data_IF_238768798244
#
_entry.id   IF_238768798244
#
_cell.length_a   1.000
_cell.length_b   1.000
_cell.length_c   1.000
_cell.angle_alpha   90.00
_cell.angle_beta   90.00
_cell.angle_gamma   90.00
#
_symmetry.space_group_name_H-M   'P 1'
#
loop_
_entity.id
_entity.type
_entity.pdbx_description
1 polymer ?
#
# COMPACT_ATOMS: atom_id res chain seq x y z
N UNK A 1 -4.32 9.48 -10.92
CA UNK A 1 -4.88 8.99 -11.84
C UNK A 1 -4.25 8.00 -12.60
N UNK A 2 -2.92 8.98 -13.09
CA UNK A 2 -2.20 8.98 -14.02
C UNK A 2 -0.66 8.07 -13.22
N UNK A 3 -0.25 7.68 -12.12
CA UNK A 3 0.43 7.15 -11.49
C UNK A 3 0.52 5.40 -11.46
N UNK A 4 -0.92 5.08 -11.68
CA UNK A 4 -1.87 3.98 -12.28
C UNK A 4 -1.85 3.02 -13.32
N UNK A 5 -1.81 4.20 -14.77
CA UNK A 5 -1.90 3.47 -15.64
C UNK A 5 -0.56 3.67 -16.51
N UNK A 6 0.66 4.30 -15.92
CA UNK A 6 1.89 4.09 -16.64
C UNK A 6 2.85 2.64 -16.51
N UNK A 7 2.95 2.41 -17.64
CA UNK A 7 3.70 0.56 -16.69
C UNK A 7 5.10 1.08 -16.27
N UNK A 8 4.81 1.27 -15.95
CA UNK A 8 6.25 1.80 -15.14
C UNK A 8 6.18 1.17 -13.28
N UNK A 9 5.34 0.58 -12.98
CA UNK A 9 5.28 -0.46 -11.75
C UNK A 9 5.99 -1.93 -12.10
N UNK A 10 7.10 -1.78 -12.48
CA UNK A 10 8.20 -2.80 -12.24
C UNK A 10 8.83 -2.78 -11.48
N UNK A 11 8.89 -1.53 -11.04
CA UNK A 11 10.50 -1.34 -10.11
C UNK A 11 10.25 -0.65 -8.45
N UNK A 12 9.82 -1.33 -7.77
CA UNK A 12 9.78 -0.67 -6.24
C UNK A 12 11.39 -0.79 -5.50
N UNK A 13 11.85 0.38 -6.07
CA UNK A 13 13.35 0.83 -5.21
C UNK A 13 12.89 2.82 -4.99
N UNK A 14 13.94 2.50 -4.11
CA UNK A 14 14.30 3.94 -3.41
C UNK A 14 13.79 5.73 -4.76
N UNK A 15 14.13 5.16 -5.85
CA UNK A 15 13.71 5.83 -7.11
C UNK A 15 12.21 6.63 -7.39
N UNK A 16 11.42 5.12 -7.05
CA UNK A 16 10.40 5.15 -7.15
C UNK A 16 9.57 5.78 -6.03
N UNK A 17 9.68 5.35 -4.92
CA UNK A 17 9.74 6.52 -3.63
C UNK A 17 9.95 7.66 -3.67
N UNK A 18 10.82 7.88 -3.42
CA UNK A 18 11.34 9.47 -4.47
C UNK A 18 10.29 10.33 -5.10
N UNK A 19 10.06 9.16 -6.68
CA UNK A 19 8.45 10.01 -7.15
C UNK A 19 7.50 10.04 -6.96
N UNK A 20 7.28 8.97 -6.33
CA UNK A 20 5.94 8.99 -5.05
C UNK A 20 5.19 10.44 -4.35
N UNK A 21 6.50 10.39 -3.66
CA UNK A 21 6.64 11.65 -2.42
C UNK A 21 6.73 13.06 -3.49
N UNK A 22 7.56 13.02 -4.36
CA UNK A 22 6.86 14.44 -5.46
C UNK A 22 5.77 14.68 -6.19
N UNK A 23 5.04 13.63 -6.59
CA UNK A 23 4.20 13.17 -7.09
C UNK A 23 2.89 13.92 -6.10
N UNK A 24 3.28 13.42 -4.72
CA UNK A 24 1.97 13.67 -3.66
C UNK A 24 2.21 15.05 -3.18
N UNK A 25 3.42 15.41 -3.33
CA UNK A 25 3.60 17.19 -2.89
C UNK A 25 4.21 18.19 -3.09
N UNK A 26 4.18 18.34 -4.65
CA UNK A 26 4.85 19.06 -5.71
C UNK A 26 4.59 19.94 -6.01
N UNK A 27 2.91 20.35 -5.55
CA UNK A 27 2.02 21.00 -5.23
C UNK A 27 2.12 22.74 -3.77
N UNK A 28 2.91 21.67 -2.80
CA UNK A 28 3.04 21.86 -1.44
C UNK A 28 4.42 22.42 -1.32
N UNK A 29 5.37 21.53 -1.21
CA UNK A 29 6.87 21.51 -1.16
C UNK A 29 7.56 21.59 -2.07
N UNK A 30 8.75 22.78 -2.24
CA UNK A 30 9.92 22.69 -3.29
C UNK A 30 10.60 21.45 -2.50
N UNK A 31 10.80 20.77 -2.47
CA UNK A 31 11.77 20.22 -1.85
C UNK A 31 10.96 18.49 -2.16
N UNK A 32 9.49 18.62 -2.70
CA UNK A 32 9.09 17.55 -2.81
C UNK A 32 10.29 16.24 -3.30
N UNK A 33 10.14 14.94 -3.15
CA UNK A 33 11.06 13.52 -3.75
C UNK A 33 12.18 14.00 -3.02
N UNK A 34 12.91 15.01 -2.40
CA UNK A 34 14.29 14.90 -1.69
C UNK A 34 14.30 14.31 -0.54
N UNK A 35 15.39 13.60 0.05
CA UNK A 35 15.47 12.89 1.33
C UNK A 35 15.95 14.04 2.10
N UNK A 36 15.79 13.63 3.48
CA UNK A 36 16.75 14.80 4.73
C UNK A 36 17.91 14.73 5.05
N UNK A 37 18.66 13.65 4.49
CA UNK A 37 20.15 13.61 4.69
C UNK A 37 20.62 11.88 3.99
N UNK A 38 22.00 11.93 3.71
CA UNK A 38 22.57 11.28 2.43
C UNK A 38 22.36 9.54 2.98
N UNK A 39 22.58 9.28 4.77
CA UNK A 39 22.36 7.91 4.61
C UNK A 39 20.95 6.75 4.99
N UNK A 40 20.20 8.16 4.04
CA UNK A 40 18.70 7.08 4.35
C UNK A 40 18.73 6.63 3.20
N UNK A 41 19.37 6.63 1.86
CA UNK A 41 18.99 5.85 0.32
C UNK A 41 19.22 4.79 0.17
N UNK A 42 20.71 4.64 1.51
CA UNK A 42 21.58 3.13 1.84
C UNK A 42 20.17 2.37 2.79
N UNK A 43 19.79 2.75 3.76
CA UNK A 43 18.79 2.16 4.58
C UNK A 43 17.73 1.48 3.87
N UNK A 44 17.06 2.28 3.24
CA UNK A 44 15.37 2.54 1.92
C UNK A 44 15.84 1.25 0.91
N UNK A 45 16.83 1.48 0.44
CA UNK A 45 17.36 0.15 -0.41
C UNK A 45 17.45 -1.02 -0.12
N UNK A 46 18.35 -1.34 0.79
CA UNK A 46 18.04 -2.30 1.65
C UNK A 46 16.92 -3.05 1.41
N UNK A 47 15.90 -2.42 2.37
CA UNK A 47 14.83 -2.73 3.10
C UNK A 47 14.03 -3.16 1.62
N UNK A 48 13.79 -2.18 0.61
CA UNK A 48 13.10 -2.34 -0.61
C UNK A 48 13.80 -3.43 -1.51
N UNK A 49 15.10 -3.76 -1.57
CA UNK A 49 15.70 -4.99 -2.07
C UNK A 49 15.04 -6.10 -1.42
N UNK A 50 15.08 -6.18 -0.02
CA UNK A 50 14.56 -7.36 0.67
C UNK A 50 12.89 -7.51 0.29
N UNK A 51 12.36 -6.49 0.71
CA UNK A 51 10.52 -6.75 0.27
C UNK A 51 10.61 -7.46 -1.24
N UNK A 52 11.33 -6.98 -2.18
CA UNK A 52 11.29 -7.31 -3.72
C UNK A 52 12.16 -8.52 -3.60
N UNK A 53 12.94 -8.90 -3.14
CA UNK A 53 13.17 -10.64 -3.56
C UNK A 53 12.12 -12.01 -2.35
N UNK A 54 10.95 -11.02 -1.97
CA UNK A 54 11.00 -11.61 -0.75
C UNK A 54 9.18 -12.82 -1.47
N UNK A 55 8.76 -14.22 -1.51
CA UNK A 55 8.46 -14.81 -1.85
C UNK A 55 7.02 -14.81 -1.44
N UNK A 56 5.90 -13.51 -2.10
CA UNK A 56 4.85 -13.16 -1.55
C UNK A 56 3.87 -14.00 -2.28
N UNK A 57 4.04 -14.65 -3.52
CA UNK A 57 2.77 -14.98 -4.21
C UNK A 57 2.54 -16.64 -3.35
N UNK A 58 3.06 -17.26 -2.41
CA UNK A 58 2.82 -18.61 -1.63
C UNK A 58 2.33 -17.98 -0.65
N UNK A 59 1.87 -16.55 -0.04
CA UNK A 59 1.39 -16.70 1.28
C UNK A 59 0.11 -16.12 1.01
N UNK A 60 -0.76 -16.93 2.30
CA UNK A 60 -2.20 -16.24 2.82
C UNK A 60 -2.35 -14.97 3.36
N UNK A 61 -3.24 -14.73 3.17
CA UNK A 61 -3.65 -13.16 3.64
C UNK A 61 -2.98 -12.94 4.58
N UNK A 62 -3.22 -14.10 6.02
CA UNK A 62 -3.02 -13.59 7.08
C UNK A 62 -1.50 -13.33 6.93
N UNK A 63 -0.52 -14.46 6.66
CA UNK A 63 1.11 -14.35 6.18
C UNK A 63 1.52 -13.26 5.68
N UNK A 64 0.69 -12.89 4.29
CA UNK A 64 1.25 -11.62 3.91
C UNK A 64 1.05 -9.91 4.90
N UNK A 65 0.08 -10.34 5.68
CA UNK A 65 -0.39 -9.09 6.44
C UNK A 65 0.50 -8.79 7.31
N UNK A 66 1.18 -9.88 8.19
CA UNK A 66 2.21 -10.11 9.07
C UNK A 66 3.58 -9.15 8.75
N UNK A 67 3.75 -10.11 7.65
CA UNK A 67 5.51 -10.06 6.96
C UNK A 67 5.37 -8.15 6.21
N UNK A 68 4.25 -8.33 5.18
CA UNK A 68 4.06 -6.65 4.94
C UNK A 68 3.85 -5.67 5.98
N UNK A 69 3.66 -5.84 6.93
CA UNK A 69 3.47 -4.89 8.80
C UNK A 69 4.87 -4.78 9.03
N UNK A 70 5.85 -5.50 8.84
CA UNK A 70 6.68 -5.90 9.23
C UNK A 70 7.86 -4.61 8.47
N UNK A 71 7.83 -4.96 6.91
CA UNK A 71 7.90 -3.91 6.41
C UNK A 71 7.84 -2.71 6.04
N UNK A 72 6.44 -2.54 6.06
CA UNK A 72 5.59 -1.34 6.09
C UNK A 72 6.76 -0.34 7.69
N UNK A 73 6.43 -1.25 8.98
CA UNK A 73 6.95 -0.67 10.07
C UNK A 73 9.16 -0.12 9.62
N UNK A 74 9.46 -1.16 9.01
CA UNK A 74 10.51 -0.51 9.38
C UNK A 74 10.82 0.61 8.28
N UNK A 75 10.57 0.35 7.04
CA UNK A 75 10.52 1.50 5.93
C UNK A 75 9.98 2.92 6.39
N UNK A 76 8.86 3.01 7.51
CA UNK A 76 8.20 4.21 8.05
C UNK A 76 9.39 4.87 8.98
N UNK A 77 10.14 4.11 9.72
CA UNK A 77 11.03 4.34 11.15
C UNK A 77 12.27 4.60 10.50
N UNK A 78 12.69 4.89 9.18
CA UNK A 78 13.68 5.53 8.63
C UNK A 78 13.18 7.11 8.24
N UNK A 79 12.07 7.52 7.95
CA UNK A 79 11.53 8.25 8.01
C UNK A 79 12.26 9.46 6.83
N UNK A 80 12.17 9.34 5.72
CA UNK A 80 13.27 9.53 4.69
C UNK A 80 13.04 10.76 4.25
N UNK A 81 12.17 11.31 4.83
CA UNK A 81 11.24 12.93 4.57
C UNK A 81 11.12 13.78 5.28
N UNK A 82 11.16 14.90 5.28
CA UNK A 82 10.99 16.00 6.50
C UNK A 82 9.59 16.05 6.74
N UNK A 83 9.01 15.59 5.45
CA UNK A 83 7.25 15.66 6.13
C UNK A 83 6.88 15.00 5.03
N UNK A 84 5.46 13.98 5.35
CA UNK A 84 4.39 13.45 4.04
C UNK A 84 5.21 12.13 4.32
N UNK A 85 5.97 11.71 5.48
CA UNK A 85 6.34 10.25 5.47
C UNK A 85 5.15 9.44 5.22
N UNK A 86 4.20 9.38 6.45
CA UNK A 86 3.29 7.98 6.56
C UNK A 86 2.33 8.04 5.49
N UNK A 87 2.13 9.13 4.66
CA UNK A 87 1.56 9.20 3.31
C UNK A 87 1.68 8.83 2.48
N UNK A 88 3.44 9.28 1.95
CA UNK A 88 4.02 8.14 0.81
C UNK A 88 4.04 7.18 1.21
N UNK A 89 5.05 6.83 2.08
CA UNK A 89 5.09 5.10 2.44
C UNK A 89 4.51 4.25 2.72
N UNK A 90 2.78 4.28 3.02
CA UNK A 90 1.53 3.54 3.12
C UNK A 90 0.79 3.60 1.78
N UNK A 91 0.96 4.75 1.05
CA UNK A 91 0.73 4.84 -0.54
C UNK A 91 1.63 3.67 -1.25
N UNK A 92 2.46 3.85 -1.47
CA UNK A 92 3.94 3.24 -1.86
C UNK A 92 3.39 1.39 -1.20
N UNK A 93 3.71 1.36 -0.67
CA UNK A 93 3.82 -0.04 0.32
C UNK A 93 2.84 -0.85 -0.33
N UNK A 94 1.07 -0.54 -0.68
CA UNK A 94 -0.29 -0.53 -0.48
C UNK A 94 0.06 -1.35 -2.46
N UNK A 95 0.91 0.25 -2.72
CA UNK A 95 0.60 -0.45 -4.63
C UNK A 95 2.05 -1.26 -4.73
N UNK A 96 2.95 -1.69 -3.70
CA UNK A 96 3.68 -2.40 -3.77
C UNK A 96 2.95 -4.44 -3.70
N UNK A 97 2.42 -4.30 -2.37
CA UNK A 97 1.96 -5.41 -1.97
C UNK A 97 0.82 -6.09 -2.85
N UNK A 98 -0.10 -4.89 -3.37
CA UNK A 98 -0.87 -5.04 -4.87
C UNK A 98 -0.38 -5.44 -5.79
N UNK A 99 0.80 -4.89 -6.19
CA UNK A 99 1.64 -6.13 -7.63
C UNK A 99 2.15 -7.43 -6.92
N UNK A 100 2.13 -8.10 -5.94
CA UNK A 100 2.97 -9.25 -5.58
C UNK A 100 1.33 -9.99 -5.69
N UNK A 101 -0.30 -9.39 -6.24
CA UNK A 101 -1.59 -10.31 -6.56
C UNK A 101 -2.31 -9.81 -5.12
N UNK A 102 -2.19 -9.23 -4.29
CA UNK A 102 -2.69 -9.01 -3.47
C UNK A 102 -4.33 -7.78 -3.62
N UNK A 103 -4.90 -7.64 -3.15
CA UNK A 103 -5.59 -6.65 -2.77
C UNK A 103 -5.87 -5.60 -1.53
N UNK A 104 -5.65 -4.45 -1.54
CA UNK A 104 -5.79 -3.63 -0.37
C UNK A 104 -7.10 -2.72 -0.12
N UNK A 105 -7.69 -2.85 0.72
CA UNK A 105 -8.76 -1.48 0.65
C UNK A 105 -7.64 -0.54 1.73
N UNK A 106 -7.59 0.55 0.59
CA UNK A 106 -6.48 1.91 1.19
C UNK A 106 -6.93 2.49 1.77
N UNK A 107 -8.75 3.04 1.39
CA UNK A 107 -9.20 3.89 2.03
C UNK A 107 -9.67 3.91 3.77
N UNK A 108 -9.29 2.31 3.67
CA UNK A 108 -9.38 2.17 6.05
C UNK A 108 -8.08 2.46 6.13
N UNK A 109 -7.20 2.51 5.54
CA UNK A 109 -6.04 3.49 6.27
C UNK A 109 -6.05 5.17 5.89
N UNK A 110 -6.61 5.30 4.76
CA UNK A 110 -7.04 7.10 5.10
C UNK A 110 -7.51 7.03 6.22
N UNK A 111 -9.00 7.03 6.33
CA UNK A 111 -9.94 6.70 7.12
C UNK A 111 -9.91 6.53 8.79
N UNK A 112 -8.70 5.58 9.00
CA UNK A 112 -8.57 5.29 10.43
C UNK A 112 -6.95 6.06 10.61
N UNK A 113 -6.54 6.93 9.68
CA UNK A 113 -4.99 7.70 9.75
C UNK A 113 -4.70 7.93 11.33
N UNK A 114 -5.56 8.33 12.19
CA UNK A 114 -4.88 8.02 13.25
C UNK A 114 -4.23 6.85 14.35
N UNK A 115 -5.31 6.36 13.99
CA UNK A 115 -5.03 5.10 14.40
C UNK A 115 -3.73 4.17 13.67
N UNK A 116 -3.39 4.37 12.35
CA UNK A 116 -2.60 3.64 11.52
C UNK A 116 -1.04 4.73 12.43
N UNK A 117 -1.29 6.17 12.28
CA UNK A 117 -0.06 6.65 13.07
C UNK A 117 0.36 6.05 14.06
N UNK A 118 -0.91 5.39 15.11
CA UNK A 118 -0.36 5.01 16.72
C UNK A 118 0.03 3.71 16.31
N UNK A 119 -0.17 2.97 15.34
CA UNK A 119 0.02 1.81 15.42
C UNK A 119 1.44 1.69 14.88
N UNK A 120 1.97 2.25 13.93
CA UNK A 120 2.98 2.34 13.00
C UNK A 120 4.13 2.89 14.31
N UNK A 121 4.04 3.86 15.16
CA UNK A 121 4.64 4.71 16.59
C UNK A 121 4.69 3.42 17.17
N UNK A 122 3.80 2.50 17.60
CA UNK A 122 3.95 0.95 18.87
C UNK A 122 4.89 0.19 18.21
N UNK A 123 4.00 -0.13 16.66
CA UNK A 123 5.54 -1.53 16.23
C UNK A 123 6.90 -0.72 16.43
N UNK A 124 7.68 0.33 16.36
CA UNK A 124 8.59 0.63 15.97
C UNK A 124 9.10 1.04 17.71
N UNK A 125 8.56 0.86 19.05
CA UNK A 125 8.58 1.72 20.08
C UNK A 125 9.65 0.82 21.04
N UNK A 126 11.00 1.13 20.46
CA UNK A 126 12.12 1.07 20.99
C UNK A 126 12.96 1.79 22.11
N UNK A 127 13.20 1.76 23.25
CA UNK A 127 13.57 3.06 23.86
C UNK A 127 14.92 2.87 24.24
N UNK A 128 16.27 3.70 24.66
CA UNK A 128 17.14 3.08 25.16
C UNK A 128 17.09 3.04 26.55
N UNK A 129 16.20 3.36 27.64
CA UNK A 129 15.97 3.71 28.67
C UNK A 129 15.14 2.57 29.35
N UNK A 130 13.83 2.10 28.61
CA UNK A 130 12.93 1.07 28.73
C UNK A 130 12.99 -0.17 28.15
N UNK A 131 13.88 -0.16 27.08
CA UNK A 131 14.11 -1.36 26.53
C UNK A 131 13.10 -1.31 25.37
N UNK A 132 12.74 -2.79 24.52
CA UNK A 132 11.71 -2.71 23.75
C UNK A 132 10.45 -3.35 24.17
N UNK A 133 9.02 -2.43 23.89
CA UNK A 133 8.20 -2.21 24.15
C UNK A 133 7.24 -2.11 22.73
N UNK A 134 7.59 -2.22 21.41
CA UNK A 134 7.24 -2.93 20.35
C UNK A 134 6.03 -3.47 20.70
N UNK A 135 4.90 -2.94 20.09
CA UNK A 135 3.27 -3.60 19.59
C UNK A 135 3.28 -3.92 18.37
N UNK A 136 3.49 -4.85 17.52
CA UNK A 136 3.33 -5.16 16.33
C UNK A 136 1.60 -5.43 15.98
N UNK A 137 1.22 -6.05 16.91
CA UNK A 137 -0.21 -6.50 16.67
C UNK A 137 -0.88 -5.75 15.94
N UNK A 138 -1.08 -4.20 16.86
CA UNK A 138 -1.92 -3.21 16.11
C UNK A 138 -2.01 -2.63 14.63
N UNK A 139 -0.40 -2.88 14.33
CA UNK A 139 -0.20 -2.66 12.87
C UNK A 139 -0.65 -3.64 12.10
N UNK A 140 -0.58 -4.75 12.10
CA UNK A 140 -0.80 -6.32 11.69
C UNK A 140 -2.34 -6.41 11.53
N UNK A 141 -2.86 -5.76 12.82
CA UNK A 141 -4.66 -5.44 12.36
C UNK A 141 -5.21 -4.96 11.69
N UNK A 142 -5.06 -3.89 11.92
CA UNK A 142 -5.57 -2.86 10.02
C UNK A 142 -4.73 -3.23 8.96
N UNK A 143 -3.58 -4.01 8.81
CA UNK A 143 -3.19 -4.22 7.58
C UNK A 143 -4.18 -5.64 7.23
N UNK A 144 -3.72 -6.49 8.25
CA UNK A 144 -4.88 -7.59 7.83
C UNK A 144 -6.76 -7.75 7.70
N UNK A 145 -7.43 -6.20 8.06
CA UNK A 145 -8.44 -6.16 7.73
C UNK A 145 -8.36 -5.37 6.45
N UNK A 146 -7.51 -4.56 6.11
CA UNK A 146 -7.25 -4.01 4.42
C UNK A 146 -6.76 -4.60 3.83
N UNK A 147 -6.22 -5.81 3.52
CA UNK A 147 -6.09 -6.88 2.81
C UNK A 147 -7.36 -7.86 3.04
N UNK A 148 -7.87 -8.41 3.78
CA UNK A 148 -9.19 -9.03 3.52
C UNK A 148 -10.37 -8.55 2.86
N UNK A 149 -10.57 -6.89 3.46
CA UNK A 149 -11.41 -6.02 2.66
C UNK A 149 -11.39 -5.85 1.22
N UNK A 150 -10.21 -5.75 1.10
CA UNK A 150 -9.45 -5.86 -0.51
C UNK A 150 -10.00 -7.17 -1.12
N UNK A 151 -9.90 -8.75 -0.89
CA UNK A 151 -10.02 -9.23 -1.10
C UNK A 151 -11.63 -10.01 -1.53
N UNK A 152 -12.33 -9.18 -0.28
CA UNK A 152 -13.49 -9.65 -0.19
C UNK A 152 -14.19 -8.66 -1.42
N UNK A 153 -13.29 -7.72 -1.55
CA UNK A 153 -13.98 -6.43 -2.86
C UNK A 153 -13.83 -7.06 -4.17
N UNK A 154 -13.05 -7.62 -4.16
CA UNK A 154 -12.24 -8.17 -5.38
C UNK A 154 -13.62 -9.49 -5.96
N UNK A 155 -13.42 -10.45 -4.91
CA UNK A 155 -14.42 -11.43 -5.16
C UNK A 155 -15.66 -11.05 -5.30
N UNK A 156 -16.38 -10.27 -4.59
CA UNK A 156 -17.70 -9.34 -5.32
C UNK A 156 -17.72 -8.99 -6.67
N UNK A 157 -16.42 -8.08 -7.14
CA UNK A 157 -16.36 -7.53 -8.48
C UNK A 157 -16.25 -9.08 -9.51
N UNK A 158 -15.86 -9.97 -9.15
CA UNK A 158 -15.95 -10.91 -9.68
C UNK A 158 -16.97 -11.71 -9.75
N UNK A 159 -17.34 -12.17 -9.17
CA UNK A 159 -19.27 -12.48 -8.74
C UNK A 159 -19.99 -12.14 -9.55
N UNK A 160 -19.69 -10.28 -9.52
CA UNK A 160 -20.92 -9.56 -10.42
C UNK A 160 -20.68 -9.50 -11.90
N UNK A 161 -19.51 -9.65 -12.05
CA UNK A 161 -19.01 -9.95 -14.09
C UNK A 161 -19.66 -11.40 -14.46
N UNK A 162 -19.50 -12.75 -13.96
CA UNK A 162 -20.23 -13.52 -14.37
C UNK A 162 -21.60 -13.52 -14.22
N UNK A 163 -21.84 -13.06 -12.82
CA UNK A 163 -23.57 -13.15 -13.20
C UNK A 163 -24.06 -12.10 -14.48
N UNK A 164 -22.89 -11.49 -14.62
CA UNK A 164 -23.54 -10.57 -16.05
C UNK A 164 -23.19 -11.20 -17.03
N UNK A 165 -22.48 -12.69 -17.16
CA UNK A 165 -22.24 -13.29 -18.45
C UNK A 165 -20.90 -12.93 -18.94
N UNK A 166 -20.07 -12.12 -18.62
CA UNK A 166 -18.67 -12.02 -18.71
C UNK A 166 -17.80 -13.31 -18.19
N UNK A 167 -16.41 -12.97 -18.49
CA UNK A 167 -15.38 -13.73 -17.90
C UNK A 167 -14.48 -12.47 -17.86
N UNK A 168 -13.64 -12.09 -16.89
CA UNK A 168 -12.97 -11.00 -17.07
C UNK A 168 -11.33 -11.48 -16.13
N UNK A 169 -10.70 -11.16 -17.08
CA UNK A 169 -9.08 -10.89 -16.44
C UNK A 169 -8.74 -10.69 -15.18
N UNK A 170 -8.13 -10.76 -14.46
CA UNK A 170 -7.30 -10.23 -13.10
C UNK A 170 -6.90 -8.39 -13.18
N UNK A 171 -6.29 -8.46 -14.45
CA UNK A 171 -6.21 -7.14 -15.17
C UNK A 171 -7.51 -6.33 -15.15
N UNK A 172 -8.80 -6.54 -15.49
CA UNK A 172 -9.65 -5.87 -15.62
C UNK A 172 -10.46 -6.08 -14.19
N UNK A 173 -10.75 -6.75 -13.58
CA UNK A 173 -11.16 -6.62 -12.26
C UNK A 173 -10.58 -5.85 -11.54
N UNK A 174 -9.17 -5.26 -11.19
CA UNK A 174 -8.24 -4.51 -10.79
C UNK A 174 -8.78 -2.82 -10.97
N UNK A 175 -8.87 -2.99 -12.61
CA UNK A 175 -9.48 -2.07 -13.04
C UNK A 175 -10.45 -1.05 -12.70
N UNK A 176 -12.04 -2.20 -12.62
CA UNK A 176 -13.21 -2.06 -11.76
C UNK A 176 -13.19 -1.80 -10.44
N UNK A 177 -12.19 -2.01 -9.78
CA UNK A 177 -12.23 -1.77 -8.03
C UNK A 177 -11.58 -0.81 -8.35
N UNK A 178 -10.61 -0.06 -9.13
CA UNK A 178 -9.75 0.81 -8.64
C UNK A 178 -10.80 2.46 -9.15
N UNK A 179 -11.60 1.79 -10.46
CA UNK A 179 -12.28 2.96 -10.62
C UNK A 179 -14.02 3.19 -9.92
N UNK A 180 -14.76 2.10 -9.22
CA UNK A 180 -14.94 2.15 -8.39
C UNK A 180 -14.53 3.00 -6.95
N UNK A 181 -13.55 2.96 -6.56
CA UNK A 181 -12.91 3.77 -5.17
C UNK A 181 -12.99 5.85 -5.81
N UNK A 182 -12.45 5.41 -6.98
CA UNK A 182 -12.81 6.58 -7.62
C UNK A 182 -14.08 7.73 -7.25
N UNK A 183 -15.04 6.93 -8.04
CA UNK A 183 -16.61 7.56 -8.20
C UNK A 183 -17.16 7.10 -6.39
N UNK A 184 -16.77 6.45 -5.70
CA UNK A 184 -17.17 6.75 -4.29
C UNK A 184 -19.14 5.55 -4.57
N UNK A 185 -19.13 4.61 -5.44
CA UNK A 185 -20.43 4.02 -5.89
C UNK A 185 -20.06 3.09 -5.95
N UNK A 186 -20.76 2.20 -5.79
CA UNK A 186 -21.62 0.87 -5.52
C UNK A 186 -21.67 0.27 -7.13
N UNK A 187 -20.40 -0.46 -7.71
CA UNK A 187 -21.23 -1.25 -8.75
C UNK A 187 -22.02 -1.98 -9.01
N UNK A 188 -23.03 -0.98 -10.12
CA UNK A 188 -24.02 -1.88 -10.71
C UNK A 188 -23.76 -2.66 -12.03
N UNK A 189 -24.56 -3.75 -12.05
CA UNK A 189 -24.10 -4.56 -13.55
C UNK A 189 -24.07 -3.72 -14.76
N UNK A 190 -25.03 -2.41 -14.57
CA UNK A 190 -24.68 -1.67 -15.79
C UNK A 190 -23.78 -1.25 -16.45
N UNK A 191 -22.62 -0.39 -15.03
CA UNK A 191 -21.58 0.05 -14.72
C UNK A 191 -20.50 -1.10 -14.84
N UNK A 192 -20.52 -2.09 -14.94
CA UNK A 192 -19.65 -3.08 -15.02
C UNK A 192 -19.47 -3.49 -16.84
N UNK A 193 -20.93 -3.91 -17.02
CA UNK A 193 -20.87 -3.64 -18.89
C UNK A 193 -20.46 -2.53 -19.66
N UNK A 194 -20.10 -1.63 -18.79
CA UNK A 194 -19.13 -0.58 -19.81
C UNK A 194 -17.68 -0.08 -19.77
N UNK A 195 -16.98 -1.14 -18.58
CA UNK A 195 -15.96 -1.71 -18.93
C UNK A 195 -15.12 -2.87 -19.54
N UNK A 196 -16.38 -3.71 -19.94
CA UNK A 196 -15.93 -5.21 -19.86
C UNK A 196 -15.84 -4.79 -22.36
#
# INVERSE_FOLDING_TARGET
AELVTKESASHFNFLSLCDMHRYIFQDVYEWAGEIRVINIEKNVTNILDDMNKFLWKALSVAEASRIFSEYLAKLWRVHPYREGNTRTIITFCSQFIESKGFYVDSDLFKDNAQYMRTALVAANAIFSDLGDKRKPEYLNRIVLDALERGQKMKDRVADVIKMAGFDATEKEIRKIIYWNRQKHCESSIQEVKMYL
#
